data_IF_497949847119
#
_entry.id   IF_497949847119
#
_cell.length_a   1.000
_cell.length_b   1.000
_cell.length_c   1.000
_cell.angle_alpha   90.00
_cell.angle_beta   90.00
_cell.angle_gamma   90.00
#
_symmetry.space_group_name_H-M   'P 1'
#
loop_
_entity.id
_entity.type
_entity.pdbx_description
1 polymer ?
#
# COMPACT_ATOMS: atom_id res chain seq x y z
N UNK A 1 52.65 -51.21 18.87
CA UNK A 1 51.07 -51.90 19.47
C UNK A 1 50.31 -51.31 20.72
N UNK A 2 49.41 -50.00 21.45
CA UNK A 2 49.20 -49.70 22.37
C UNK A 2 48.32 -50.84 22.51
N UNK A 3 48.45 -51.89 24.27
CA UNK A 3 47.66 -51.92 24.78
C UNK A 3 46.15 -51.59 25.64
N UNK A 4 45.02 -52.40 25.32
CA UNK A 4 43.67 -51.13 25.41
C UNK A 4 43.97 -50.90 26.98
N UNK A 5 44.81 -51.51 28.09
CA UNK A 5 44.80 -51.62 29.63
C UNK A 5 45.90 -50.02 29.21
N UNK A 6 46.23 -49.71 28.43
CA UNK A 6 47.28 -48.15 28.53
C UNK A 6 46.24 -47.04 28.08
N UNK A 7 45.31 -47.22 27.54
CA UNK A 7 44.06 -46.49 26.86
C UNK A 7 42.94 -45.98 27.89
N UNK A 8 42.67 -47.35 28.98
CA UNK A 8 41.61 -46.76 30.10
C UNK A 8 42.52 -45.78 30.94
N UNK A 9 44.09 -45.89 31.28
CA UNK A 9 44.44 -45.16 32.18
C UNK A 9 45.08 -43.56 31.93
N UNK A 10 45.02 -43.43 30.50
CA UNK A 10 45.12 -41.90 30.21
C UNK A 10 43.39 -41.55 30.02
N UNK A 11 42.52 -42.07 30.07
CA UNK A 11 41.28 -41.45 30.08
C UNK A 11 40.85 -41.32 31.32
N UNK A 12 41.42 -41.63 32.59
CA UNK A 12 41.00 -41.57 33.70
C UNK A 12 41.55 -40.65 34.75
N UNK A 13 42.94 -40.25 33.66
CA UNK A 13 43.54 -38.59 34.62
C UNK A 13 42.86 -37.34 33.96
N UNK A 14 41.83 -37.17 32.49
CA UNK A 14 41.72 -36.02 32.09
C UNK A 14 40.45 -36.20 32.37
N UNK A 15 39.73 -36.98 33.46
CA UNK A 15 38.55 -36.61 33.76
C UNK A 15 38.15 -35.69 35.24
N UNK A 16 38.91 -36.22 35.69
CA UNK A 16 39.59 -35.12 37.18
C UNK A 16 39.98 -33.55 36.81
N UNK A 17 40.35 -33.08 35.86
CA UNK A 17 40.65 -31.53 35.41
C UNK A 17 39.64 -31.19 34.98
N UNK A 18 38.40 -32.08 34.88
CA UNK A 18 37.32 -31.28 33.72
C UNK A 18 36.27 -30.80 34.87
N UNK A 19 36.13 -31.96 36.21
CA UNK A 19 34.62 -31.56 37.43
C UNK A 19 35.20 -30.40 37.70
N UNK A 20 36.12 -29.25 37.86
CA UNK A 20 36.03 -27.93 38.58
C UNK A 20 35.45 -27.16 37.57
N UNK A 21 35.13 -27.39 36.32
CA UNK A 21 34.55 -26.12 35.04
C UNK A 21 32.91 -26.10 35.09
N UNK A 22 32.70 -27.52 35.64
CA UNK A 22 31.00 -27.90 35.44
C UNK A 22 29.88 -26.74 35.99
N UNK A 23 30.35 -25.82 36.93
CA UNK A 23 29.82 -25.12 38.02
C UNK A 23 29.15 -23.53 37.34
N UNK A 24 30.03 -23.19 35.92
CA UNK A 24 29.29 -21.69 35.39
C UNK A 24 28.38 -22.44 34.47
N UNK A 25 26.46 -22.14 35.33
CA UNK A 25 25.42 -21.83 33.72
C UNK A 25 26.21 -21.46 32.81
N UNK A 26 25.82 -22.69 31.61
CA UNK A 26 25.73 -22.02 30.36
C UNK A 26 24.89 -21.27 29.90
N UNK A 27 24.77 -20.00 30.38
CA UNK A 27 23.96 -19.00 29.52
C UNK A 27 24.01 -18.86 28.19
N UNK A 28 22.98 -20.24 27.36
CA UNK A 28 23.32 -19.53 26.22
C UNK A 28 22.62 -17.99 25.88
N UNK A 29 23.62 -17.43 24.87
CA UNK A 29 23.15 -15.93 24.83
C UNK A 29 21.48 -16.30 24.28
N UNK A 30 20.69 -15.06 25.10
CA UNK A 30 19.11 -15.30 24.62
C UNK A 30 19.16 -14.79 22.95
N UNK A 31 18.97 -15.88 22.09
CA UNK A 31 18.98 -15.08 20.75
C UNK A 31 18.11 -13.63 21.32
N UNK A 32 19.04 -12.03 20.89
CA UNK A 32 18.06 -10.88 21.16
C UNK A 32 16.96 -11.37 20.10
N UNK A 33 15.45 -10.68 20.98
CA UNK A 33 14.39 -10.40 20.19
C UNK A 33 14.49 -10.26 19.27
N UNK A 34 14.02 -10.48 17.34
CA UNK A 34 14.24 -9.36 16.09
C UNK A 34 12.67 -9.26 16.61
N UNK A 35 12.25 -8.14 15.96
CA UNK A 35 10.90 -8.01 15.14
C UNK A 35 10.94 -8.27 13.75
N UNK A 36 10.03 -8.84 13.32
CA UNK A 36 9.80 -9.58 11.64
C UNK A 36 8.74 -8.71 11.38
N UNK A 37 8.71 -8.05 10.00
CA UNK A 37 8.00 -7.56 9.39
C UNK A 37 7.39 -7.78 8.06
N UNK A 38 6.48 -8.81 7.89
CA UNK A 38 6.07 -9.09 6.75
C UNK A 38 5.42 -8.21 6.08
N UNK A 39 5.30 -7.55 4.41
CA UNK A 39 5.13 -6.36 3.78
C UNK A 39 5.53 -6.41 2.38
N UNK A 40 4.93 -5.15 1.96
CA UNK A 40 5.42 -4.28 0.39
C UNK A 40 6.55 -4.02 0.15
N UNK A 41 6.99 -3.93 -0.63
CA UNK A 41 8.44 -3.30 -1.26
C UNK A 41 8.22 -2.18 -0.97
N UNK A 42 6.80 -1.64 -1.35
CA UNK A 42 6.74 0.09 -1.30
C UNK A 42 7.51 0.63 -0.05
N UNK A 43 7.37 0.14 1.64
CA UNK A 43 7.78 0.19 2.59
C UNK A 43 8.53 -0.76 3.50
N UNK A 44 8.66 -1.50 3.26
CA UNK A 44 9.76 -2.42 3.57
C UNK A 44 11.16 -2.02 2.78
N UNK A 45 12.13 -0.73 2.68
CA UNK A 45 13.13 -0.44 2.17
C UNK A 45 14.27 -0.47 2.91
N UNK A 46 14.96 -1.08 2.32
CA UNK A 46 16.20 -1.21 3.51
C UNK A 46 16.79 -0.20 4.09
N UNK A 47 17.08 1.23 3.71
CA UNK A 47 17.27 2.27 4.36
C UNK A 47 16.05 2.74 5.24
N UNK A 48 15.11 2.55 5.40
CA UNK A 48 13.82 2.60 6.38
C UNK A 48 14.06 1.63 7.79
N UNK A 49 14.63 0.17 6.97
CA UNK A 49 15.07 -0.73 8.45
C UNK A 49 16.28 -0.29 8.85
N UNK A 50 17.09 0.14 8.20
CA UNK A 50 18.51 0.40 9.00
C UNK A 50 18.13 1.70 9.54
N UNK A 51 17.55 2.76 9.43
CA UNK A 51 17.00 3.78 10.03
C UNK A 51 16.63 3.69 11.33
N UNK A 52 15.74 2.48 11.21
CA UNK A 52 14.33 2.27 12.71
C UNK A 52 15.11 1.09 13.07
N UNK A 53 16.28 0.58 13.06
CA UNK A 53 17.29 0.13 13.91
C UNK A 53 18.17 0.51 14.49
N UNK A 54 18.88 1.58 14.02
CA UNK A 54 19.77 3.01 15.04
C UNK A 54 19.01 3.32 15.80
N UNK A 55 17.83 3.97 15.40
CA UNK A 55 16.87 4.68 16.54
C UNK A 55 16.29 4.02 17.70
N UNK A 56 15.92 2.86 16.64
CA UNK A 56 15.27 1.94 18.25
C UNK A 56 16.15 1.33 18.78
N UNK A 57 17.60 0.43 18.56
CA UNK A 57 18.32 0.23 19.30
C UNK A 57 18.26 -1.56 19.19
N UNK A 58 17.32 -2.27 18.55
CA UNK A 58 16.51 -3.93 18.25
C UNK A 58 16.91 -3.81 16.56
N UNK A 59 17.06 -5.35 16.72
CA UNK A 59 17.18 -5.91 15.26
C UNK A 59 15.94 -6.26 14.68
N UNK A 60 15.73 -5.73 13.05
CA UNK A 60 14.66 -5.84 12.64
C UNK A 60 15.12 -6.58 11.44
N UNK A 61 14.20 -7.37 11.08
CA UNK A 61 13.93 -8.02 9.76
C UNK A 61 12.71 -7.95 8.82
N UNK A 62 12.90 -7.56 7.47
CA UNK A 62 11.82 -6.87 6.29
C UNK A 62 11.98 -8.33 5.59
N UNK A 63 10.61 -9.00 5.68
CA UNK A 63 10.17 -9.72 4.44
C UNK A 63 9.20 -9.24 3.46
N UNK A 64 10.04 -8.24 2.33
CA UNK A 64 9.22 -7.80 1.44
C UNK A 64 8.43 -8.65 0.48
N UNK A 65 7.21 -8.65 -0.18
CA UNK A 65 7.05 -9.32 -1.26
C UNK A 65 5.61 -8.48 -2.09
N UNK A 66 4.98 -9.13 -2.91
CA UNK A 66 3.92 -8.91 -3.82
C UNK A 66 2.73 -9.56 -3.20
N UNK A 67 1.89 -8.77 -2.95
CA UNK A 67 0.65 -8.33 -2.70
C UNK A 67 -0.30 -9.38 -1.90
N UNK A 68 -0.15 -10.57 -3.22
CA UNK A 68 -0.77 -12.49 -3.05
C UNK A 68 -0.34 -13.03 -2.42
N UNK A 69 1.08 -12.87 -2.01
CA UNK A 69 2.06 -13.71 -1.49
C UNK A 69 1.77 -13.25 0.02
N UNK A 70 2.06 -11.83 -0.01
CA UNK A 70 1.90 -11.61 1.74
C UNK A 70 0.63 -11.36 2.05
N UNK A 71 -0.41 -11.41 1.44
CA UNK A 71 -1.49 -11.70 2.13
C UNK A 71 -1.67 -12.96 2.58
N UNK A 72 -1.43 -14.32 1.73
CA UNK A 72 -1.52 -15.20 1.68
C UNK A 72 -0.44 -15.75 2.73
N UNK A 73 0.75 -15.83 2.97
CA UNK A 73 1.34 -15.94 4.12
C UNK A 73 0.76 -15.43 5.13
N UNK A 74 0.43 -14.56 6.10
CA UNK A 74 -0.46 -13.98 6.91
C UNK A 74 -1.44 -14.53 7.40
N UNK A 75 -2.05 -14.56 6.11
CA UNK A 75 -3.63 -15.61 6.44
C UNK A 75 -2.73 -17.06 6.97
N UNK A 76 -1.97 -17.48 6.61
CA UNK A 76 -1.85 -18.79 7.03
C UNK A 76 -1.17 -19.20 8.07
N UNK A 77 0.59 -18.23 7.87
CA UNK A 77 0.91 -18.80 9.06
C UNK A 77 1.23 -17.27 9.85
N UNK A 78 0.17 -16.70 10.90
CA UNK A 78 0.61 -15.49 11.82
C UNK A 78 1.61 -15.91 12.44
N UNK A 79 2.13 -16.77 12.60
CA UNK A 79 3.50 -17.44 13.88
C UNK A 79 4.62 -16.60 13.05
N UNK A 80 4.48 -16.52 11.60
CA UNK A 80 5.92 -16.26 10.98
C UNK A 80 6.51 -14.73 10.99
N UNK A 81 5.39 -13.77 11.36
CA UNK A 81 5.81 -12.06 11.40
C UNK A 81 4.92 -11.86 12.59
N UNK A 82 5.47 -10.36 13.03
CA UNK A 82 4.98 -10.03 14.30
C UNK A 82 4.15 -8.77 13.64
N UNK A 83 4.91 -8.05 12.74
CA UNK A 83 4.21 -6.58 12.22
C UNK A 83 3.66 -7.15 10.59
N UNK A 84 2.37 -6.96 10.23
CA UNK A 84 2.12 -7.18 9.18
C UNK A 84 1.85 -5.64 8.39
N UNK A 85 2.05 -5.07 7.67
CA UNK A 85 1.88 -4.23 6.25
C UNK A 85 1.54 -4.62 4.79
N UNK A 86 0.52 -4.38 4.42
CA UNK A 86 -0.11 -4.08 3.16
C UNK A 86 -1.23 -3.01 3.02
N UNK A 87 -2.53 -3.52 1.88
CA UNK A 87 -3.26 -2.49 1.32
C UNK A 87 -4.37 -2.48 2.68
N UNK A 88 -5.46 -1.32 2.80
CA UNK A 88 -6.21 -1.84 3.44
C UNK A 88 -8.11 -2.61 2.81
N UNK A 89 -7.87 -2.82 2.07
CA UNK A 89 -8.50 -4.57 1.35
C UNK A 89 -8.41 -5.80 1.99
N UNK A 90 -6.75 -6.08 2.49
CA UNK A 90 -6.53 -6.80 3.40
C UNK A 90 -7.44 -7.51 4.49
N UNK A 91 -7.88 -6.02 5.50
CA UNK A 91 -7.74 -6.19 6.66
C UNK A 91 -9.08 -6.94 7.29
N UNK A 92 -9.85 -7.28 6.12
CA UNK A 92 -11.10 -8.05 6.68
C UNK A 92 -11.00 -9.31 6.33
N UNK A 93 -10.08 -9.88 5.35
CA UNK A 93 -9.71 -11.22 5.44
C UNK A 93 -9.02 -12.00 6.64
N UNK A 94 -7.64 -11.11 6.90
CA UNK A 94 -7.24 -11.09 8.18
C UNK A 94 -7.80 -11.34 9.27
N UNK A 95 -8.55 -10.33 9.80
CA UNK A 95 -9.54 -10.11 10.98
C UNK A 95 -10.51 -11.66 11.12
N UNK A 96 -11.08 -11.65 10.23
CA UNK A 96 -11.82 -13.31 9.99
C UNK A 96 -11.18 -14.21 9.37
N UNK A 97 -9.98 -14.37 9.46
CA UNK A 97 -9.21 -15.91 10.14
C UNK A 97 -8.26 -15.50 11.23
N UNK A 98 -8.45 -14.67 11.88
CA UNK A 98 -7.79 -14.44 13.65
C UNK A 98 -6.38 -14.80 12.98
N UNK A 99 -5.76 -13.82 12.13
CA UNK A 99 -4.41 -13.65 11.61
C UNK A 99 -3.67 -12.54 12.62
N UNK A 100 -4.49 -11.42 12.76
CA UNK A 100 -4.08 -10.16 13.42
C UNK A 100 -4.36 -10.07 14.69
N UNK A 101 -4.58 -8.97 15.70
CA UNK A 101 -4.77 -9.34 17.09
C UNK A 101 -5.44 -7.37 16.99
N UNK A 102 -6.34 -7.07 18.01
CA UNK A 102 -6.68 -5.86 18.00
C UNK A 102 -5.20 -5.14 18.94
N UNK A 103 -4.92 -3.63 18.45
CA UNK A 103 -3.86 -2.94 18.62
C UNK A 103 -4.92 -1.56 19.90
N UNK A 104 -3.39 -1.66 20.92
CA UNK A 104 -4.43 -0.56 21.97
C UNK A 104 -4.00 0.50 21.57
N UNK A 105 -5.05 1.90 21.44
CA UNK A 105 -4.66 3.25 21.13
C UNK A 105 -3.94 3.66 21.84
N UNK A 106 -4.00 3.75 23.33
CA UNK A 106 -3.47 4.44 24.60
C UNK A 106 -1.95 4.25 24.19
N UNK A 107 -1.58 2.91 23.51
CA UNK A 107 0.09 2.65 23.13
C UNK A 107 0.34 3.60 22.13
N UNK A 108 -0.35 4.12 21.43
CA UNK A 108 0.23 4.95 20.03
C UNK A 108 0.06 6.38 20.42
N UNK A 109 1.55 6.79 21.01
CA UNK A 109 1.83 8.02 20.93
C UNK A 109 1.86 9.32 20.23
N UNK A 110 1.59 8.98 19.03
CA UNK A 110 1.00 10.07 17.98
C UNK A 110 -0.49 10.10 17.54
N UNK A 111 -1.47 8.91 18.11
CA UNK A 111 -2.93 8.78 17.18
C UNK A 111 -3.44 10.35 17.38
N UNK A 112 -3.65 11.03 18.30
CA UNK A 112 -4.03 12.87 18.15
C UNK A 112 -3.51 13.40 17.32
N UNK A 113 -2.52 12.94 16.58
CA UNK A 113 -2.12 13.81 15.30
C UNK A 113 -1.88 12.97 13.94
N UNK A 114 -2.70 11.76 14.23
CA UNK A 114 -3.07 11.04 12.88
C UNK A 114 -4.14 11.97 12.30
N UNK A 115 -3.97 12.26 10.88
CA UNK A 115 -5.66 13.30 10.34
C UNK A 115 -6.51 12.52 10.21
N UNK A 116 -8.06 13.01 9.97
CA UNK A 116 -9.61 12.23 10.16
C UNK A 116 -8.95 11.77 8.06
N UNK A 117 -8.27 11.86 7.34
CA UNK A 117 -8.54 10.95 6.45
C UNK A 117 -8.29 9.49 6.48
N UNK A 118 -7.32 9.47 7.36
CA UNK A 118 -7.15 7.62 7.25
C UNK A 118 -7.72 7.10 8.51
N UNK A 119 -8.22 8.32 9.21
CA UNK A 119 -9.15 7.61 10.80
C UNK A 119 -10.65 7.97 10.08
N UNK A 120 -11.06 8.56 9.36
CA UNK A 120 -12.69 8.63 8.87
C UNK A 120 -12.72 8.39 7.48
N UNK A 121 -11.88 8.35 6.96
CA UNK A 121 -11.99 8.28 5.35
C UNK A 121 -12.21 9.88 4.64
N UNK A 122 -12.28 10.96 5.03
CA UNK A 122 -12.33 12.57 4.73
C UNK A 122 -11.34 13.43 5.51
N UNK A 123 -11.23 14.43 4.91
CA UNK A 123 -9.90 15.26 5.89
C UNK A 123 -10.97 16.23 5.94
N UNK A 124 -12.29 16.74 5.25
CA UNK A 124 -12.73 17.73 6.23
C UNK A 124 -14.39 17.31 6.07
N UNK A 125 -14.68 18.17 6.85
CA UNK A 125 -16.42 17.40 7.09
C UNK A 125 -17.18 17.45 6.24
N UNK A 126 -17.01 18.28 5.28
CA UNK A 126 -17.63 18.49 3.62
C UNK A 126 -17.38 17.84 2.61
N UNK A 127 -15.85 17.16 3.19
CA UNK A 127 -15.61 16.27 2.05
C UNK A 127 -16.41 15.14 1.94
N UNK A 128 -16.93 14.27 0.86
CA UNK A 128 -17.54 13.24 0.51
C UNK A 128 -17.02 12.33 1.22
N UNK A 129 -17.55 11.27 1.63
CA UNK A 129 -17.31 9.83 1.94
C UNK A 129 -17.26 8.99 0.54
N UNK A 130 -15.75 8.64 0.35
CA UNK A 130 -15.67 7.50 -0.52
C UNK A 130 -16.22 6.31 -0.12
N UNK A 131 -16.93 5.57 -1.09
CA UNK A 131 -17.45 4.11 -1.48
C UNK A 131 -16.28 3.10 -0.74
N UNK A 132 -16.96 2.01 -0.68
CA UNK A 132 -16.06 0.83 -0.14
C UNK A 132 -15.04 1.11 1.38
N UNK A 133 -14.34 0.10 1.61
CA UNK A 133 -13.78 0.50 2.73
C UNK A 133 -12.87 1.44 3.45
N UNK A 134 -13.70 2.65 3.14
CA UNK A 134 -12.97 3.72 4.17
C UNK A 134 -12.71 3.09 5.39
N UNK A 135 -11.40 3.95 5.66
CA UNK A 135 -11.01 3.32 6.90
C UNK A 135 -11.77 3.64 8.55
N UNK A 136 -12.66 4.49 8.19
CA UNK A 136 -13.66 4.20 9.57
C UNK A 136 -14.38 2.78 9.64
N UNK A 137 -14.83 2.45 8.62
CA UNK A 137 -15.27 1.04 8.03
C UNK A 137 -14.90 -0.16 9.12
N UNK A 138 -13.45 0.04 9.36
CA UNK A 138 -12.54 -1.44 9.43
C UNK A 138 -11.45 -0.99 10.23
N UNK A 139 -11.28 0.30 10.85
CA UNK A 139 -10.57 0.71 11.81
C UNK A 139 -10.90 0.01 13.24
N UNK A 140 -11.73 0.20 13.77
CA UNK A 140 -12.37 0.05 14.98
C UNK A 140 -13.08 -1.40 15.68
N UNK A 141 -12.43 -2.33 16.45
CA UNK A 141 -12.81 -3.03 17.30
C UNK A 141 -14.12 -2.98 18.12
N UNK A 142 -15.23 -3.45 17.81
CA UNK A 142 -16.35 -3.08 18.43
C UNK A 142 -16.56 -4.36 19.78
N UNK A 143 -17.07 -4.39 20.45
CA UNK A 143 -16.84 -4.81 21.51
C UNK A 143 -17.59 -6.58 21.43
N UNK A 144 -18.36 -6.75 20.42
CA UNK A 144 -18.81 -8.32 19.78
C UNK A 144 -17.61 -8.84 18.79
N UNK A 145 -16.58 -7.86 18.98
CA UNK A 145 -15.31 -8.53 18.08
C UNK A 145 -14.91 -8.35 16.38
N UNK A 146 -16.32 -7.68 16.51
CA UNK A 146 -16.20 -7.44 14.62
C UNK A 146 -15.42 -5.66 14.63
N UNK A 147 -15.33 -5.71 13.17
CA UNK A 147 -14.98 -4.44 13.30
C UNK A 147 -16.15 -3.29 12.52
N UNK A 148 -15.93 -2.14 13.12
CA UNK A 148 -16.78 -1.40 12.55
C UNK A 148 -16.85 0.52 12.74
N UNK A 149 -17.67 1.18 12.79
CA UNK A 149 -17.47 2.63 12.69
C UNK A 149 -17.31 3.38 14.15
N UNK A 150 -18.01 2.61 15.42
CA UNK A 150 -18.12 3.44 16.62
C UNK A 150 -16.53 3.22 16.94
N UNK A 151 -16.38 4.28 17.86
CA UNK A 151 -14.98 4.59 18.36
C UNK A 151 -14.58 3.55 19.58
N UNK A 152 -13.50 3.14 19.64
CA UNK A 152 -12.78 1.90 20.37
C UNK A 152 -11.47 2.75 20.81
N UNK A 153 -11.00 2.01 21.99
CA UNK A 153 -9.72 1.94 22.22
C UNK A 153 -8.94 0.80 22.13
N UNK A 154 -9.51 -0.35 21.18
CA UNK A 154 -8.83 -0.79 20.15
C UNK A 154 -8.87 -0.40 18.50
N UNK A 155 -7.98 -0.68 17.92
CA UNK A 155 -8.06 -0.77 16.36
C UNK A 155 -7.58 -2.01 16.28
N UNK A 156 -7.73 -1.78 14.66
CA UNK A 156 -6.97 -3.35 13.85
C UNK A 156 -6.15 -3.16 13.42
N UNK A 157 -6.09 -1.98 13.04
CA UNK A 157 -4.53 -1.39 12.27
C UNK A 157 -3.94 -0.45 12.80
N UNK A 158 -2.87 0.25 12.51
CA UNK A 158 -2.24 1.64 12.49
C UNK A 158 -2.43 2.11 10.92
N UNK A 159 -3.33 2.97 10.62
CA UNK A 159 -2.84 3.58 9.36
C UNK A 159 -1.68 4.58 9.02
N UNK A 160 -0.60 4.63 8.37
CA UNK A 160 0.47 4.94 7.91
C UNK A 160 1.04 5.45 7.12
N UNK A 161 0.75 5.08 5.41
CA UNK A 161 0.82 5.27 4.71
C UNK A 161 -0.33 5.52 3.52
N UNK A 162 -0.42 6.48 2.81
CA UNK A 162 -1.77 6.34 1.59
C UNK A 162 -1.57 6.93 0.56
N UNK A 163 -2.11 6.63 -0.53
CA UNK A 163 -2.25 7.52 -1.91
C UNK A 163 -3.58 7.70 -2.26
N UNK A 164 -4.14 8.31 -3.32
CA UNK A 164 -5.00 8.72 -4.68
C UNK A 164 -4.64 7.98 -5.77
N UNK A 165 -5.25 7.18 -6.46
CA UNK A 165 -4.59 6.74 -7.70
C UNK A 165 -5.68 7.16 -8.90
N UNK A 166 -5.42 7.21 -10.53
CA UNK A 166 -6.26 7.54 -11.43
C UNK A 166 -6.07 6.78 -12.93
N UNK A 167 -6.11 6.70 -13.81
CA UNK A 167 -5.54 6.55 -14.57
C UNK A 167 -3.73 7.82 -15.38
N UNK A 168 -3.33 6.96 -15.92
CA UNK A 168 -1.89 8.29 -16.87
C UNK A 168 -2.51 8.15 -18.37
N UNK A 169 -1.91 9.71 -18.80
CA UNK A 169 -2.19 9.22 -20.34
C UNK A 169 -0.93 10.26 -21.04
N UNK A 170 -0.55 9.97 -21.73
CA UNK A 170 0.53 10.68 -22.97
C UNK A 170 0.22 11.70 -23.52
N UNK A 171 0.75 13.16 -23.11
CA UNK A 171 -0.30 14.09 -23.69
C UNK A 171 0.13 14.62 -24.78
N UNK A 172 1.02 13.87 -25.94
CA UNK A 172 1.42 14.08 -27.12
C UNK A 172 -0.16 13.14 -28.03
N UNK A 173 -0.81 12.41 -27.58
CA UNK A 173 -1.26 11.70 -28.31
C UNK A 173 -2.89 11.79 -27.42
N UNK A 174 -3.09 12.11 -26.10
CA UNK A 174 -4.64 12.34 -25.22
C UNK A 174 -4.03 13.92 -25.22
N UNK A 175 -5.24 14.91 -25.54
CA UNK A 175 -5.37 16.38 -25.54
C UNK A 175 -5.74 16.36 -23.74
N UNK A 176 -5.00 16.92 -23.25
CA UNK A 176 -4.69 17.58 -21.33
C UNK A 176 -6.16 18.05 -21.65
N UNK A 177 -6.66 17.28 -20.35
CA UNK A 177 -7.60 17.62 -19.50
C UNK A 177 -7.61 18.91 -18.47
N UNK A 178 -8.80 19.52 -17.77
CA UNK A 178 -8.79 20.32 -16.69
C UNK A 178 -8.91 19.59 -15.47
N UNK A 179 -8.13 19.22 -14.40
CA UNK A 179 -8.48 18.69 -13.60
C UNK A 179 -10.01 18.61 -12.93
N UNK A 180 -10.59 17.88 -11.97
CA UNK A 180 -12.16 17.66 -11.65
C UNK A 180 -12.88 18.34 -12.96
N UNK A 181 -13.05 18.72 -13.87
CA UNK A 181 -13.60 19.06 -14.57
C UNK A 181 -14.19 17.82 -16.20
N UNK A 182 -12.98 18.17 -17.08
CA UNK A 182 -12.81 17.10 -18.06
C UNK A 182 -11.94 15.87 -18.27
N UNK A 183 -11.13 15.66 -17.44
CA UNK A 183 -10.27 14.59 -17.06
C UNK A 183 -11.38 13.39 -16.65
N UNK A 184 -11.66 12.14 -17.09
CA UNK A 184 -12.86 11.39 -16.88
C UNK A 184 -12.36 9.78 -17.08
N UNK A 185 -12.34 9.00 -15.90
CA UNK A 185 -12.56 7.75 -16.19
C UNK A 185 -13.06 6.96 -17.55
N UNK A 186 -13.78 7.68 -18.10
CA UNK A 186 -14.99 7.41 -19.14
C UNK A 186 -13.75 8.00 -20.20
N UNK A 187 -12.16 8.17 -20.14
CA UNK A 187 -11.50 7.70 -21.44
C UNK A 187 -11.08 6.76 -21.79
N UNK A 188 -11.11 5.89 -20.55
CA UNK A 188 -10.26 4.04 -20.87
C UNK A 188 -11.71 3.83 -21.52
N UNK A 189 -13.11 4.36 -21.36
CA UNK A 189 -13.98 3.54 -22.09
C UNK A 189 -14.21 4.13 -24.13
N UNK A 190 -13.41 5.45 -24.07
CA UNK A 190 -14.07 6.09 -25.37
C UNK A 190 -13.41 5.40 -26.68
N UNK A 191 -14.17 5.60 -27.79
CA UNK A 191 -13.89 4.81 -29.09
C UNK A 191 -12.73 5.25 -29.56
N UNK A 192 -12.52 6.98 -29.23
CA UNK A 192 -11.23 7.76 -29.87
C UNK A 192 -9.85 7.02 -29.37
N UNK A 193 -9.85 6.28 -28.45
CA UNK A 193 -8.42 5.64 -28.00
C UNK A 193 -8.44 4.18 -28.27
N UNK A 194 -9.20 4.03 -28.91
CA UNK A 194 -9.35 2.12 -29.30
C UNK A 194 -7.86 1.31 -29.35
N UNK A 195 -8.17 0.31 -29.20
CA UNK A 195 -6.56 -0.52 -28.81
C UNK A 195 -5.35 0.10 -28.77
N UNK A 196 -5.75 1.34 -27.31
CA UNK A 196 -5.00 2.51 -26.81
C UNK A 196 -4.85 2.34 -25.34
N UNK A 197 -5.70 1.88 -24.75
CA UNK A 197 -5.59 1.76 -23.68
C UNK A 197 -5.13 0.72 -22.89
N UNK A 198 -4.06 0.69 -21.94
CA UNK A 198 -3.67 -0.69 -20.83
C UNK A 198 -4.20 -0.43 -19.84
N UNK A 199 -4.97 -1.86 -18.57
CA UNK A 199 -5.35 -1.74 -17.46
C UNK A 199 -4.15 -2.82 -16.88
N UNK A 200 -4.72 -2.34 -15.42
CA UNK A 200 -3.90 -3.11 -14.60
C UNK A 200 -4.80 -4.29 -14.55
N UNK A 201 -4.23 -5.60 -14.20
CA UNK A 201 -4.16 -6.86 -14.29
C UNK A 201 -4.35 -7.35 -12.68
N UNK A 202 -4.75 -6.47 -11.65
CA UNK A 202 -4.98 -6.83 -10.16
C UNK A 202 -6.51 -6.21 -10.12
N UNK A 203 -7.50 -8.01 -9.78
CA UNK A 203 -8.93 -8.16 -9.87
C UNK A 203 -9.27 -6.99 -8.49
N UNK A 204 -8.99 -6.65 -7.27
CA UNK A 204 -8.87 -5.85 -6.48
C UNK A 204 -8.99 -4.22 -6.62
N UNK A 205 -8.06 -3.85 -8.20
CA UNK A 205 -8.15 -2.80 -8.16
C UNK A 205 -8.71 -2.12 -9.85
N UNK A 206 -8.87 -3.48 -10.97
CA UNK A 206 -9.04 -2.79 -12.00
C UNK A 206 -9.99 -3.40 -12.18
N UNK A 207 -11.16 -3.88 -11.75
CA UNK A 207 -12.89 -3.95 -11.28
C UNK A 207 -13.12 -2.84 -10.70
N UNK A 208 -12.57 -1.96 -9.76
CA UNK A 208 -12.91 -0.72 -9.87
C UNK A 208 -12.81 0.41 -10.92
N UNK A 209 -11.41 0.61 -11.56
CA UNK A 209 -11.27 1.34 -12.96
C UNK A 209 -12.18 1.23 -13.34
N UNK A 210 -12.80 0.13 -13.75
CA UNK A 210 -13.65 -0.53 -15.32
C UNK A 210 -15.08 -0.05 -14.39
N UNK A 211 -15.33 -0.05 -13.28
CA UNK A 211 -16.20 0.21 -13.00
C UNK A 211 -16.84 1.96 -12.56
N UNK A 212 -15.70 2.92 -12.25
CA UNK A 212 -15.86 4.03 -12.48
C UNK A 212 -15.97 5.05 -14.16
N UNK A 213 -15.10 3.86 -14.77
CA UNK A 213 -15.20 4.08 -16.10
C UNK A 213 -16.74 4.09 -16.72
N UNK A 214 -17.46 2.79 -16.70
CA UNK A 214 -18.63 2.78 -17.05
C UNK A 214 -19.56 3.52 -16.34
N UNK A 215 -19.52 3.30 -15.30
CA UNK A 215 -20.27 5.02 -14.91
C UNK A 215 -20.16 6.44 -14.93
N UNK A 216 -18.57 6.78 -15.47
CA UNK A 216 -18.71 7.90 -16.29
C UNK A 216 -18.88 8.04 -17.47
N UNK A 217 -19.10 7.03 -18.06
CA UNK A 217 -19.61 6.99 -19.64
C UNK A 217 -21.45 6.63 -19.59
N UNK A 218 -21.84 6.56 -18.44
CA UNK A 218 -23.43 6.32 -18.15
C UNK A 218 -24.11 4.95 -18.82
N UNK A 219 -22.72 4.22 -19.13
CA UNK A 219 -23.38 3.05 -19.27
C UNK A 219 -24.29 1.95 -18.14
N UNK A 220 -23.86 2.37 -16.68
CA UNK A 220 -24.23 1.70 -15.79
C UNK A 220 -24.82 2.73 -14.36
N UNK A 221 -25.06 2.49 -13.55
CA UNK A 221 -25.48 3.08 -12.16
C UNK A 221 -25.06 1.89 -10.93
N UNK A 222 -23.93 1.81 -9.98
CA UNK A 222 -23.96 0.96 -8.74
C UNK A 222 -24.82 1.99 -7.71
N UNK A 223 -25.02 0.78 -6.80
CA UNK A 223 -25.96 1.20 -5.72
C UNK A 223 -24.62 1.59 -4.23
N UNK A 224 -23.57 0.81 -4.34
CA UNK A 224 -22.67 0.84 -3.90
C UNK A 224 -20.84 0.20 -4.80
N UNK A 225 -20.38 1.19 -5.17
CA UNK A 225 -18.92 0.74 -6.34
C UNK A 225 -18.03 -0.04 -5.42
N UNK A 226 -18.20 0.41 -4.44
CA UNK A 226 -17.20 -0.54 -3.15
C UNK A 226 -17.36 -1.56 -2.81
N UNK A 227 -18.85 -1.93 -3.10
CA UNK A 227 -19.53 -3.69 -2.72
C UNK A 227 -20.47 -4.12 -3.76
N UNK A 228 -20.27 -4.26 -4.85
CA UNK A 228 -20.91 -4.73 -5.94
C UNK A 228 -21.77 -5.71 -5.48
N UNK A 229 -23.42 -5.87 -6.12
CA UNK A 229 -23.81 -7.13 -5.93
C UNK A 229 -23.33 -7.52 -7.02
N UNK A 230 -23.94 -9.35 -7.24
CA UNK A 230 -23.40 -10.51 -8.70
C UNK A 230 -23.97 -9.83 -9.61
N UNK A 231 -25.37 -9.44 -9.37
CA UNK A 231 -26.13 -8.44 -10.82
C UNK A 231 -24.99 -7.60 -11.56
N UNK A 232 -24.99 -6.46 -10.88
CA UNK A 232 -24.20 -5.76 -11.11
C UNK A 232 -22.61 -5.92 -11.51
N UNK A 233 -22.18 -6.74 -10.91
CA UNK A 233 -20.48 -7.40 -11.46
C UNK A 233 -20.91 -8.18 -12.89
N UNK A 234 -22.09 -9.17 -13.59
CA UNK A 234 -22.57 -9.46 -14.31
C UNK A 234 -22.92 -8.45 -15.68
N UNK A 235 -23.30 -7.42 -15.36
CA UNK A 235 -23.99 -6.72 -16.20
C UNK A 235 -22.58 -5.85 -16.52
N UNK A 236 -21.37 -5.44 -15.75
CA UNK A 236 -20.61 -4.92 -15.50
C UNK A 236 -19.54 -5.45 -16.56
N UNK A 237 -18.72 -6.91 -16.34
CA UNK A 237 -18.16 -8.07 -17.20
C UNK A 237 -19.02 -8.02 -18.44
N UNK A 238 -20.02 -8.52 -19.09
CA UNK A 238 -20.38 -7.94 -20.04
C UNK A 238 -20.30 -7.24 -20.68
N UNK A 239 -20.37 -5.80 -20.24
CA UNK A 239 -20.37 -4.36 -21.76
C UNK A 239 -18.55 -4.75 -21.11
N UNK A 240 -17.69 -5.23 -19.85
CA UNK A 240 -16.04 -5.02 -20.28
C UNK A 240 -15.83 -6.02 -21.31
N UNK A 241 -16.23 -7.02 -21.65
CA UNK A 241 -15.89 -8.00 -22.46
C UNK A 241 -16.21 -7.97 -24.06
N UNK A 242 -17.41 -6.78 -24.09
CA UNK A 242 -18.03 -6.05 -25.52
C UNK A 242 -17.18 -5.21 -26.06
N UNK A 243 -16.66 -4.66 -24.73
CA UNK A 243 -15.34 -2.85 -25.13
C UNK A 243 -13.92 -4.10 -25.77
N UNK A 244 -13.86 -5.08 -25.09
CA UNK A 244 -12.24 -5.73 -24.86
C UNK A 244 -12.48 -6.85 -26.71
N UNK A 245 -13.89 -7.43 -26.97
CA UNK A 245 -13.79 -7.81 -28.07
C UNK A 245 -13.57 -7.13 -29.53
N UNK A 246 -14.35 -5.83 -29.15
CA UNK A 246 -14.35 -4.52 -30.15
C UNK A 246 -12.79 -4.06 -30.32
N UNK A 247 -12.01 -4.58 -29.52
CA UNK A 247 -10.31 -4.16 -30.08
C UNK A 247 -10.35 -2.66 -28.32
N UNK A 248 -10.79 -2.21 -27.45
CA UNK A 248 -10.43 -1.03 -26.89
C UNK A 248 -9.54 -0.92 -26.02
N UNK A 249 -9.14 -2.43 -25.40
CA UNK A 249 -7.66 -2.47 -24.96
C UNK A 249 -6.26 -2.94 -25.32
N UNK A 250 -5.34 -2.22 -25.67
CA UNK A 250 -4.23 -2.81 -25.88
C UNK A 250 -3.70 -3.96 -24.96
N UNK A 251 -3.59 -4.25 -24.30
CA UNK A 251 -3.16 -5.03 -23.01
C UNK A 251 -3.24 -5.13 -21.47
N UNK A 252 -2.87 -5.57 -20.62
CA UNK A 252 -2.63 -5.52 -19.44
C UNK A 252 -1.85 -5.79 -18.53
N UNK A 253 -1.23 -5.15 -17.95
CA UNK A 253 0.06 -4.86 -16.61
C UNK A 253 -0.02 -5.60 -15.74
N UNK A 254 1.39 -6.01 -14.91
CA UNK A 254 1.32 -6.83 -13.55
C UNK A 254 2.19 -5.72 -13.00
N UNK A 255 3.04 -4.91 -13.68
CA UNK A 255 4.02 -4.28 -12.89
C UNK A 255 4.06 -2.67 -13.42
N UNK A 256 3.98 -1.97 -11.93
CA UNK A 256 4.57 -0.66 -12.44
C UNK A 256 5.41 -0.12 -13.67
N UNK A 257 6.65 -0.52 -13.61
CA UNK A 257 7.52 -0.23 -15.11
C UNK A 257 7.02 -0.99 -16.35
N UNK A 258 5.83 -2.05 -16.08
CA UNK A 258 5.50 -2.58 -17.45
C UNK A 258 4.27 -1.82 -17.97
N UNK A 259 3.55 -0.81 -16.82
CA UNK A 259 2.82 0.28 -17.03
C UNK A 259 3.12 1.05 -17.90
N UNK A 260 4.15 1.67 -17.49
CA UNK A 260 5.10 2.44 -18.27
C UNK A 260 5.51 2.38 -19.35
N UNK A 261 6.13 0.64 -19.75
CA UNK A 261 6.38 0.61 -21.29
C UNK A 261 5.04 0.34 -22.07
N UNK A 262 4.19 -0.07 -21.94
CA UNK A 262 2.70 0.29 -22.63
C UNK A 262 2.56 1.60 -23.35
N UNK A 263 3.00 2.39 -22.73
CA UNK A 263 2.71 4.01 -23.12
C UNK A 263 4.05 4.39 -23.71
N UNK A 264 5.09 3.64 -22.85
CA UNK A 264 6.68 4.41 -23.97
C UNK A 264 6.96 3.80 -25.48
N UNK A 265 6.20 2.62 -25.33
CA UNK A 265 6.47 1.79 -26.42
C UNK A 265 5.17 2.14 -27.89
N UNK A 266 4.27 3.45 -27.18
CA UNK A 266 2.87 3.56 -28.17
C UNK A 266 2.30 2.78 -28.29
N UNK A 267 2.40 1.26 -27.61
CA UNK A 267 1.32 0.59 -27.68
C UNK A 267 -0.49 0.95 -26.78
N UNK A 268 -0.03 1.76 -25.73
CA UNK A 268 -0.89 2.03 -24.92
C UNK A 268 -0.97 4.01 -25.12
N UNK A 269 -1.60 4.78 -25.30
CA UNK A 269 -1.76 6.43 -25.25
C UNK A 269 -2.42 6.85 -23.46
N UNK A 270 -3.38 5.67 -23.07
CA UNK A 270 -3.92 6.23 -21.95
C UNK A 270 -4.18 4.40 -21.02
N UNK A 271 -3.88 4.62 -19.74
CA UNK A 271 -4.75 3.67 -18.58
C UNK A 271 -4.57 3.49 -17.75
N UNK A 272 -4.80 2.68 -16.74
CA UNK A 272 -5.07 2.44 -15.17
C UNK A 272 -3.26 2.29 -14.97
N UNK A 273 -2.86 3.44 -14.07
CA UNK A 273 -1.46 4.10 -13.60
C UNK A 273 -1.23 4.08 -12.10
N UNK A 274 -0.41 3.90 -11.57
CA UNK A 274 0.21 4.68 -10.31
C UNK A 274 1.42 5.80 -11.04
N UNK A 275 1.44 6.19 -9.69
CA UNK A 275 1.91 8.13 -9.66
C UNK A 275 3.21 7.30 -10.54
N UNK A 276 4.41 6.38 -9.77
CA UNK A 276 5.58 6.63 -10.11
C UNK A 276 6.08 5.73 -11.72
N UNK A 277 4.98 5.68 -12.29
CA UNK A 277 5.13 5.23 -13.74
C UNK A 277 5.09 6.33 -14.54
N UNK A 278 4.23 7.44 -14.38
CA UNK A 278 4.25 8.61 -14.78
C UNK A 278 5.60 9.40 -14.60
N UNK A 279 5.97 9.36 -13.20
CA UNK A 279 7.56 9.64 -12.84
C UNK A 279 8.65 9.42 -14.12
N UNK A 280 8.22 7.68 -14.03
CA UNK A 280 9.23 7.36 -14.80
C UNK A 280 9.44 7.48 -16.62
N UNK A 281 7.73 8.12 -17.46
CA UNK A 281 8.03 8.02 -18.57
C UNK A 281 8.26 9.92 -18.51
N UNK A 282 7.98 10.46 -17.73
CA UNK A 282 8.71 11.65 -17.76
C UNK A 282 10.33 12.00 -17.80
N UNK A 283 10.69 10.88 -16.79
CA UNK A 283 12.37 11.06 -16.55
C UNK A 283 12.65 10.39 -18.11
N UNK A 284 11.97 9.84 -19.08
CA UNK A 284 12.10 9.10 -20.25
C UNK A 284 11.90 10.26 -21.72
N UNK A 285 11.64 11.59 -20.85
CA UNK A 285 11.36 12.62 -21.82
C UNK A 285 9.63 12.21 -22.52
N UNK A 286 8.71 11.97 -22.23
CA UNK A 286 7.28 11.36 -22.40
C UNK A 286 6.33 12.25 -21.50
N UNK A 287 5.62 13.15 -21.83
CA UNK A 287 5.01 14.26 -21.19
C UNK A 287 3.81 13.81 -20.69
N UNK A 288 4.18 12.98 -19.79
CA UNK A 288 2.82 12.23 -19.09
C UNK A 288 2.48 12.58 -18.01
N UNK A 289 0.96 12.98 -18.26
CA UNK A 289 0.12 13.71 -17.09
C UNK A 289 -0.98 12.45 -16.42
N UNK A 290 -0.79 12.54 -15.13
CA UNK A 290 -1.56 11.75 -14.22
C UNK A 290 -2.93 12.48 -13.64
N UNK A 291 -3.89 11.54 -13.88
CA UNK A 291 -5.20 12.27 -14.38
C UNK A 291 -5.48 12.73 -12.65
N UNK A 292 -6.46 13.93 -12.44
CA UNK A 292 -7.31 14.22 -12.04
C UNK A 292 -8.51 14.20 -12.26
N UNK A 293 -9.24 12.90 -12.11
CA UNK A 293 -11.04 12.46 -12.71
C UNK A 293 -11.95 13.64 -11.75
N UNK A 294 -12.62 14.10 -12.97
CA UNK A 294 -14.36 14.50 -12.36
C UNK A 294 -15.10 13.93 -11.34
N UNK A 295 -14.94 12.08 -11.52
CA UNK A 295 -15.75 11.13 -10.81
C UNK A 295 -15.33 10.98 -9.51
N UNK A 296 -13.83 11.64 -9.07
CA UNK A 296 -12.99 11.47 -7.99
C UNK A 296 -12.11 10.62 -8.45
N UNK A 297 -10.76 10.00 -7.04
CA UNK A 297 -9.75 9.29 -7.47
C UNK A 297 -10.39 7.74 -6.54
N UNK A 298 -9.63 6.55 -7.38
CA UNK A 298 -9.50 5.27 -6.23
C UNK A 298 -8.43 5.71 -4.96
N UNK A 299 -9.00 5.72 -3.73
CA UNK A 299 -8.14 5.89 -2.82
C UNK A 299 -7.82 4.11 -2.31
N UNK A 300 -6.63 4.38 -1.40
CA UNK A 300 -5.74 3.17 -0.76
C UNK A 300 -5.40 3.89 0.07
N UNK A 301 -5.20 3.09 1.39
CA UNK A 301 -3.83 3.25 2.68
C UNK A 301 -3.60 2.01 2.74
N UNK A 302 -2.70 1.99 3.22
CA UNK A 302 -1.57 1.00 3.89
C UNK A 302 -1.99 1.28 5.38
N UNK A 303 -2.00 -0.60 5.63
CA UNK A 303 -2.39 -0.53 7.16
C UNK A 303 -1.08 -1.45 8.24
N UNK A 304 -0.57 -0.65 9.01
CA UNK A 304 0.25 -1.74 10.06
C UNK A 304 -0.49 -2.95 11.05
N UNK A 305 -0.86 -3.98 11.06
CA UNK A 305 -1.28 -5.21 11.82
C UNK A 305 -0.12 -5.90 13.15
N UNK A 306 -0.83 -5.42 14.19
CA UNK A 306 0.34 -6.72 14.54
C UNK A 306 -0.38 -8.37 14.89
N UNK A 307 0.39 -9.01 14.54
CA UNK A 307 0.02 -10.68 14.42
C UNK A 307 -0.33 -11.18 15.43
N UNK A 308 -1.48 -11.91 15.53
CA UNK A 308 -2.10 -12.76 16.55
C UNK A 308 -1.30 -12.86 17.40
N UNK A 309 -0.13 -13.93 17.20
CA UNK A 309 0.34 -14.59 17.85
C UNK A 309 1.75 -13.39 18.77
N UNK A 310 1.82 -12.25 18.47
CA UNK A 310 2.86 -11.24 18.70
C UNK A 310 2.83 -11.41 20.10
N UNK A 311 3.85 -11.57 20.98
CA UNK A 311 3.35 -11.19 22.59
C UNK A 311 4.49 -10.79 23.41
N UNK A 312 4.84 -10.30 24.64
CA UNK A 312 5.90 -10.22 25.31
C UNK A 312 6.65 -8.91 24.79
N UNK A 313 7.84 -8.85 24.65
CA UNK A 313 9.09 -8.15 24.59
C UNK A 313 8.87 -7.80 22.77
N UNK A 314 8.94 -9.24 21.82
CA UNK A 314 8.79 -8.28 20.55
C UNK A 314 7.32 -7.60 20.67
N UNK A 315 5.82 -7.82 21.05
CA UNK A 315 5.05 -7.34 21.35
C UNK A 315 5.30 -5.69 21.60
N UNK A 316 6.23 -5.57 22.49
CA UNK A 316 6.10 -4.11 22.72
C UNK A 316 7.70 -3.34 21.63
N UNK A 317 8.07 -3.94 20.66
CA UNK A 317 9.30 -3.30 19.89
C UNK A 317 7.48 -3.13 18.75
N UNK A 318 7.35 -4.20 18.51
CA UNK A 318 6.49 -3.52 17.45
C UNK A 318 5.32 -2.40 17.62
N UNK A 319 4.89 -1.69 19.02
CA UNK A 319 4.36 -0.66 19.50
C UNK A 319 5.58 0.47 19.11
N UNK A 320 6.96 -0.29 19.90
CA UNK A 320 7.92 0.96 19.19
C UNK A 320 8.40 1.00 17.66
N UNK A 321 8.18 0.46 16.86
CA UNK A 321 8.24 0.50 15.62
C UNK A 321 6.92 1.37 15.29
N UNK A 322 5.74 0.98 15.53
CA UNK A 322 4.94 1.68 14.70
C UNK A 322 4.90 2.95 15.30
N UNK A 323 5.20 3.32 16.33
CA UNK A 323 5.34 5.01 16.77
C UNK A 323 6.56 5.04 15.95
N UNK A 324 7.62 4.27 15.73
CA UNK A 324 8.42 5.51 15.13
C UNK A 324 8.49 5.97 13.62
N UNK A 325 7.44 4.99 13.09
CA UNK A 325 6.91 5.35 11.59
C UNK A 325 5.72 6.74 11.75
N UNK A 326 5.11 7.06 12.80
CA UNK A 326 4.28 7.99 13.11
C UNK A 326 5.05 8.95 13.67
N UNK A 327 6.90 9.14 13.76
CA UNK A 327 7.23 10.42 13.95
C UNK A 327 8.14 10.99 13.14
N UNK A 328 8.15 10.82 11.79
CA UNK A 328 7.70 11.35 10.46
C UNK A 328 9.07 10.78 9.83
N UNK A 329 10.16 10.47 10.20
CA UNK A 329 11.02 10.40 9.03
C UNK A 329 10.70 9.27 8.17
N UNK A 330 10.76 7.87 8.25
CA UNK A 330 10.26 7.36 7.13
C UNK A 330 8.66 7.98 6.45
N UNK A 331 8.08 8.73 6.82
CA UNK A 331 6.87 9.85 5.92
C UNK A 331 7.59 10.70 5.17
N UNK A 332 8.40 10.99 5.31
CA UNK A 332 9.22 11.79 4.42
C UNK A 332 9.94 11.16 3.15
N UNK A 333 10.59 9.97 3.54
CA UNK A 333 11.68 8.77 2.61
C UNK A 333 10.74 8.64 1.49
N UNK A 334 8.82 7.98 2.23
CA UNK A 334 8.12 7.65 0.94
C UNK A 334 7.44 8.95 0.20
N UNK A 335 7.23 10.11 1.00
CA UNK A 335 7.33 11.49 0.03
C UNK A 335 7.83 11.83 -0.76
N UNK A 336 9.00 11.25 -0.74
CA UNK A 336 10.16 11.13 -1.98
C UNK A 336 9.67 10.27 -3.49
N UNK A 337 8.60 9.37 -2.71
CA UNK A 337 8.19 8.47 -3.64
C UNK A 337 6.97 8.68 -4.40
N UNK A 338 6.20 10.19 -3.81
CA UNK A 338 5.22 10.39 -4.15
C UNK A 338 3.92 9.84 -3.11
N UNK A 339 4.03 9.48 -2.15
CA UNK A 339 3.26 8.63 -1.18
C UNK A 339 3.47 9.78 0.16
N UNK A 340 2.06 9.87 1.10
CA UNK A 340 1.66 10.31 1.91
C UNK A 340 1.57 9.64 3.33
N UNK A 341 1.94 9.82 4.38
CA UNK A 341 2.04 9.43 5.78
C UNK A 341 0.67 10.34 6.21
N UNK A 342 0.25 9.56 7.57
CA UNK A 342 -1.25 9.69 8.10
C UNK A 342 -0.74 10.79 8.51
N UNK A 343 0.27 11.27 9.48
CA UNK A 343 1.09 12.34 10.39
C UNK A 343 1.97 13.32 9.40
N UNK A 344 1.27 13.99 8.48
CA UNK A 344 2.08 15.29 7.13
C UNK A 344 2.40 15.88 8.24
N UNK A 345 2.02 16.51 9.40
CA UNK A 345 3.09 17.64 9.85
C UNK A 345 4.20 17.15 10.50
N UNK A 346 4.54 15.61 10.73
CA UNK A 346 5.32 14.96 11.25
C UNK A 346 7.26 14.58 10.12
N UNK A 347 5.80 14.50 9.11
CA UNK A 347 7.06 14.34 7.74
C UNK A 347 8.20 15.64 7.09
N UNK A 348 7.06 17.16 7.94
CA UNK A 348 7.33 17.85 7.20
C UNK A 348 8.93 18.34 7.57
N UNK A 349 9.27 18.33 8.85
CA UNK A 349 10.45 18.57 9.38
C UNK A 349 11.57 18.28 8.74
N UNK A 350 11.69 16.87 8.29
CA UNK A 350 12.49 15.90 7.20
C UNK A 350 12.39 16.36 5.76
N UNK A 351 11.73 17.04 5.46
CA UNK A 351 11.43 17.64 3.91
C UNK A 351 12.06 19.05 3.72
N UNK A 352 12.77 19.31 2.50
CA UNK A 352 13.41 20.39 1.75
C UNK A 352 11.85 21.46 1.58
N UNK A 353 11.65 22.78 1.76
CA UNK A 353 11.00 23.59 1.79
C UNK A 353 10.19 23.26 0.51
N UNK A 354 10.77 22.51 -0.81
CA UNK A 354 10.79 23.02 -2.19
C UNK A 354 10.07 21.41 -2.26
N UNK A 355 10.55 20.27 -1.67
CA UNK A 355 9.85 18.84 -1.43
C UNK A 355 8.67 19.08 -0.89
N UNK A 356 8.56 20.02 0.49
CA UNK A 356 7.01 20.39 0.79
C UNK A 356 5.98 21.19 -0.10
N UNK A 357 6.39 21.98 -1.00
CA UNK A 357 5.78 23.15 -1.26
C UNK A 357 5.17 22.19 -2.40
N UNK A 358 6.01 21.28 -2.79
CA UNK A 358 5.49 20.31 -4.72
C UNK A 358 4.59 19.56 -3.95
N UNK A 359 5.36 18.69 -2.86
CA UNK A 359 4.04 17.34 -2.65
C UNK A 359 3.17 17.57 -1.82
N UNK A 360 2.98 18.57 -0.80
CA UNK A 360 1.91 18.94 -0.28
C UNK A 360 1.11 20.30 -0.26
N UNK A 361 1.70 20.96 -0.77
CA UNK A 361 1.05 22.47 -1.32
C UNK A 361 0.46 22.21 -2.99
N UNK A 362 1.11 21.40 -3.47
CA UNK A 362 0.41 21.38 -4.77
C UNK A 362 1.19 22.80 -5.96
N UNK A 363 2.41 22.81 -5.35
CA UNK A 363 3.25 23.84 -6.20
C UNK A 363 4.06 23.65 -7.39
N UNK A 364 4.91 24.53 -7.77
CA UNK A 364 5.47 23.82 -8.96
C UNK A 364 6.99 23.73 -8.10
N UNK A 365 7.21 22.58 -8.74
CA UNK A 365 8.83 22.31 -8.28
C UNK A 365 9.57 24.09 -7.98
N UNK A 366 10.38 24.10 -7.16
CA UNK A 366 11.03 25.10 -7.42
C UNK A 366 12.45 25.06 -7.67
N UNK A 367 12.60 23.58 -7.74
CA UNK A 367 14.25 22.95 -8.02
C UNK A 367 13.96 21.75 -8.17
N UNK A 368 14.68 20.90 -9.05
CA UNK A 368 15.01 19.42 -9.31
C UNK A 368 14.79 18.44 -7.88
N UNK A 369 13.88 17.99 -7.82
CA UNK A 369 13.72 16.92 -6.71
C UNK A 369 14.22 15.75 -6.80
N UNK A 370 14.43 15.12 -5.46
CA UNK A 370 15.40 14.17 -5.70
C UNK A 370 14.44 12.48 -4.79
N UNK A 371 14.39 11.52 -5.69
CA UNK A 371 13.70 10.54 -4.91
C UNK A 371 14.76 9.85 -4.00
N UNK A 372 13.82 8.98 -2.90
CA UNK A 372 15.43 8.15 -1.81
C UNK A 372 16.68 7.63 -2.27
N UNK A 373 16.78 7.63 -4.02
CA UNK A 373 17.83 6.90 -4.63
C UNK A 373 18.73 8.12 -4.96
N UNK A 374 18.49 8.91 -4.99
CA UNK A 374 19.27 10.09 -5.18
C UNK A 374 19.24 10.61 -6.22
N UNK A 375 18.45 9.90 -7.40
CA UNK A 375 17.97 10.34 -8.68
C UNK A 375 16.73 11.71 -8.72
N UNK A 376 17.05 12.26 -9.91
CA UNK A 376 15.92 13.34 -10.07
C UNK A 376 14.52 12.74 -10.44
N UNK A 377 13.80 12.39 -9.32
CA UNK A 377 12.41 12.31 -9.74
C UNK A 377 11.17 13.39 -9.91
N UNK A 378 11.54 14.70 -10.04
CA UNK A 378 10.84 15.52 -10.26
C UNK A 378 11.72 16.62 -10.73
N UNK A 379 11.68 17.69 -11.93
CA UNK A 379 12.61 18.13 -12.29
C UNK A 379 11.88 20.08 -12.29
N UNK A 380 13.00 20.79 -12.09
CA UNK A 380 11.93 21.96 -11.96
C UNK A 380 11.27 22.75 -12.80
N UNK A 381 10.29 23.51 -12.22
CA UNK A 381 9.18 23.96 -12.90
C UNK A 381 8.02 22.69 -13.01
N UNK A 382 8.15 21.57 -12.69
CA UNK A 382 6.80 20.81 -12.97
C UNK A 382 6.10 21.20 -11.79
N UNK A 383 4.56 20.55 -12.19
CA UNK A 383 3.62 20.81 -11.56
C UNK A 383 2.86 19.86 -11.40
N UNK A 384 2.74 19.14 -10.67
CA UNK A 384 1.88 18.37 -9.81
C UNK A 384 -0.19 18.58 -10.31
N UNK A 385 -0.31 17.60 -11.49
CA UNK A 385 -1.53 17.43 -11.45
C UNK A 385 -2.81 17.40 -10.65
N UNK A 386 -3.90 17.86 -10.48
CA UNK A 386 -4.89 17.86 -9.07
C UNK A 386 -4.56 18.89 -7.94
N UNK A 387 -3.23 19.37 -8.17
CA UNK A 387 -3.12 20.51 -6.63
C UNK A 387 -2.61 20.14 -5.50
N UNK A 388 -3.03 20.46 -4.64
CA UNK A 388 -2.50 20.19 -3.23
C UNK A 388 -3.21 18.91 -3.03
N UNK A 389 -2.24 18.44 -1.88
CA UNK A 389 -2.71 16.99 -1.11
C UNK A 389 -4.05 17.25 -0.41
N UNK A 390 -4.31 18.27 0.41
CA UNK A 390 -5.87 18.53 0.54
C UNK A 390 -6.86 18.55 -0.36
N UNK A 391 -6.46 19.36 -1.72
CA UNK A 391 -7.43 18.90 -2.97
C UNK A 391 -7.51 17.81 -3.49
N UNK A 392 -7.07 17.10 -3.71
CA UNK A 392 -6.40 15.57 -4.34
C UNK A 392 -7.41 14.70 -3.46
N UNK A 393 -6.63 14.37 -2.17
CA UNK A 393 -7.81 13.69 -0.91
C UNK A 393 -9.48 14.22 -0.64
N UNK A 394 -9.38 15.43 -1.22
CA UNK A 394 -11.19 15.53 -0.99
C UNK A 394 -11.98 15.31 -2.43
N UNK A 395 -11.27 14.65 -3.20
CA UNK A 395 -12.12 13.87 -4.66
C UNK A 395 -11.65 12.93 -4.78
N UNK A 396 -12.82 11.93 -3.48
CA UNK A 396 -12.22 10.19 -3.31
C UNK A 396 -14.12 9.53 -3.68
N UNK A 397 -13.82 8.69 -4.96
CA UNK A 397 -15.14 8.36 -5.53
C UNK A 397 -15.32 7.03 -4.45
N UNK A 398 -13.70 5.81 -4.41
CA UNK A 398 -14.06 4.32 -4.17
C UNK A 398 -12.47 4.43 -3.17
N UNK A 399 -13.06 3.21 -2.10
CA UNK A 399 -11.88 2.82 -1.10
C UNK A 399 -11.28 1.72 -2.00
N UNK A 400 -10.22 1.34 -1.97
CA UNK A 400 -9.92 -0.17 -2.43
C UNK A 400 -10.40 -0.85 -1.19
N UNK A 401 -11.04 -2.12 -1.73
CA UNK A 401 -11.95 -3.27 -0.41
C UNK A 401 -11.99 -4.34 -1.22
N UNK A 402 -11.94 -5.51 -0.19
CA UNK A 402 -12.42 -6.63 -0.66
C UNK A 402 -14.02 -6.81 -0.37
N UNK A 403 -14.67 -6.68 -1.83
CA UNK A 403 -15.74 -7.13 -1.69
C UNK A 403 -16.71 -8.23 -1.07
N UNK A 404 -17.57 -8.28 -0.63
CA UNK A 404 -18.48 -9.54 -0.03
C UNK A 404 -18.86 -10.95 -1.32
N UNK A 405 -19.01 -9.86 -2.67
CA UNK A 405 -18.78 -10.97 -3.67
C UNK A 405 -17.18 -10.99 -3.75
N UNK A 406 -15.95 -11.02 -3.57
CA UNK A 406 -14.97 -11.21 -4.17
C UNK A 406 -14.57 -12.30 -4.86
N UNK A 407 -15.15 -13.16 -4.27
CA UNK A 407 -14.72 -14.62 -4.89
C UNK A 407 -15.53 -15.07 -6.12
N UNK A 408 -16.54 -14.22 -6.24
CA UNK A 408 -17.52 -13.92 -7.36
C UNK A 408 -17.26 -13.70 -8.25
N UNK A 409 -16.13 -12.19 -7.98
CA UNK A 409 -15.68 -11.12 -9.25
C UNK A 409 -14.27 -11.92 -10.11
N UNK A 410 -13.84 -13.03 -8.58
CA UNK A 410 -12.36 -12.86 -9.51
C UNK A 410 -12.43 -14.23 -10.90
N UNK A 411 -13.63 -14.63 -10.96
CA UNK A 411 -13.53 -15.98 -12.27
C UNK A 411 -14.06 -14.91 -13.12
N UNK A 412 -14.90 -13.63 -12.86
CA UNK A 412 -15.55 -13.36 -13.35
C UNK A 412 -14.53 -12.01 -14.63
N UNK A 413 -13.48 -11.38 -13.69
CA UNK A 413 -12.26 -11.15 -14.00
C UNK A 413 -11.20 -12.19 -14.61
N UNK A 414 -11.49 -13.11 -14.83
CA UNK A 414 -10.51 -13.71 -15.67
C UNK A 414 -11.50 -14.44 -16.87
N UNK A 415 -12.47 -14.30 -17.06
CA UNK A 415 -13.40 -14.44 -18.11
C UNK A 415 -12.81 -13.20 -18.73
N UNK A 416 -13.26 -11.94 -18.31
CA UNK A 416 -12.76 -10.67 -18.94
C UNK A 416 -11.16 -11.00 -19.64
N UNK A 417 -10.56 -11.08 -19.16
CA UNK A 417 -8.94 -11.22 -19.33
C UNK A 417 -9.05 -12.43 -20.32
N UNK A 418 -9.53 -13.41 -20.49
CA UNK A 418 -9.81 -14.40 -21.82
C UNK A 418 -10.51 -13.90 -22.76
N UNK A 419 -11.89 -13.04 -23.20
CA UNK A 419 -12.47 -12.50 -23.96
C UNK A 419 -12.25 -11.80 -25.26
#
# INVERSE_FOLDING_TARGET
MINRRNFIRLGAQGLAAGAALAGAPYVYPKNKPILRVLGTHVTLREPIRLKAQQDLGFDIQFEPGGDAYVLQKASARPDSFDIYELWNDSIRILWRVSAIQPIEVKRIQRWGQVNDLTKLGRLTPDAAFGQGDAPYRILHVQPNGLLGPGASEQISFIPYVHNVDAFGYDSRFVKQGIPYKTESWGWLLDPAYRGKVALINVPTIGIFDLALAAQAKGLMRFANIGNMTKAELDQLFAIMISYKQKGQFSGFWNSVPESADFIASGRAYLGSMFSPAVAALNERGIPAVYAAPKEGYRAWHGVMCLSSQTQGRVKDMAYEFMNWWLDGWAGAYVARQGYYISVPERAQPYLSQAEWDYWYLGKPAATDLYGPEGRIAIKAGSLRNGGSYWERFSHIAVWNTAMDTYDYSLPRWYEFLLA
#
